data_IF_100649341078
#
_entry.id   IF_100649341078
#
_cell.length_a   1.000
_cell.length_b   1.000
_cell.length_c   1.000
_cell.angle_alpha   90.00
_cell.angle_beta   90.00
_cell.angle_gamma   90.00
#
_symmetry.space_group_name_H-M   'P 1'
#
loop_
_entity.id
_entity.type
_entity.pdbx_description
1 polymer ?
#
# COMPACT_ATOMS: atom_id res chain seq x y z
N UNK A 1 -22.30 -20.83 1.57
CA UNK A 1 -21.59 -20.15 1.41
C UNK A 1 -21.49 -19.94 -0.02
N UNK A 2 -21.05 -18.56 -0.31
CA UNK A 2 -20.45 -17.68 -1.60
C UNK A 2 -19.41 -18.46 -2.63
N UNK A 3 -19.53 -18.88 -3.56
CA UNK A 3 -18.74 -19.11 -4.25
C UNK A 3 -17.82 -18.23 -5.11
N UNK A 4 -17.83 -17.28 -4.90
CA UNK A 4 -16.93 -16.61 -5.47
C UNK A 4 -16.68 -14.80 -4.18
N UNK A 5 -15.37 -14.89 -4.48
CA UNK A 5 -14.86 -13.12 -3.86
C UNK A 5 -14.30 -12.15 -4.62
N UNK A 6 -14.72 -11.11 -4.33
CA UNK A 6 -13.94 -9.99 -4.64
C UNK A 6 -13.86 -9.27 -3.29
N UNK A 7 -12.30 -9.26 -3.41
CA UNK A 7 -11.33 -7.97 -2.34
C UNK A 7 -11.24 -7.09 -3.35
N UNK A 8 -11.78 -5.87 -2.35
CA UNK A 8 -11.12 -4.37 -2.81
C UNK A 8 -9.51 -4.19 -1.87
N UNK A 9 -8.52 -4.08 -2.56
CA UNK A 9 -7.38 -3.52 -1.67
C UNK A 9 -7.26 -2.39 -1.40
N UNK A 10 -7.66 -1.95 -0.14
CA UNK A 10 -7.81 -0.61 0.40
C UNK A 10 -6.99 0.53 0.61
N UNK A 11 -6.16 1.49 -0.16
CA UNK A 11 -5.18 2.42 0.34
C UNK A 11 -5.55 3.36 1.29
N UNK A 12 -7.00 3.69 1.49
CA UNK A 12 -7.76 5.24 1.99
C UNK A 12 -7.49 6.32 0.99
N UNK A 13 -6.53 6.46 -0.15
CA UNK A 13 -6.19 7.17 -0.88
C UNK A 13 -7.76 7.16 -1.58
N UNK A 14 -7.00 8.58 -2.72
CA UNK A 14 -8.50 8.90 -4.06
C UNK A 14 -8.90 8.14 -4.65
N UNK A 15 -8.09 6.96 -5.44
CA UNK A 15 -8.35 6.19 -5.96
C UNK A 15 -9.20 4.92 -5.23
N UNK A 16 -9.13 4.46 -4.51
CA UNK A 16 -9.46 3.17 -3.80
C UNK A 16 -10.61 3.81 -3.32
N UNK A 17 -10.99 5.38 -2.53
CA UNK A 17 -12.12 5.56 -2.13
C UNK A 17 -13.43 5.66 -3.34
N UNK A 18 -12.67 6.28 -4.70
CA UNK A 18 -13.46 6.20 -5.65
C UNK A 18 -14.40 4.98 -6.28
N UNK A 19 -13.48 4.07 -6.37
CA UNK A 19 -13.76 2.31 -6.32
C UNK A 19 -15.15 2.02 -5.36
N UNK A 20 -14.61 2.25 -4.10
CA UNK A 20 -15.44 1.90 -3.22
C UNK A 20 -16.83 2.92 -3.38
N UNK A 21 -16.64 4.51 -3.46
CA UNK A 21 -17.81 4.87 -3.95
C UNK A 21 -19.13 4.26 -5.04
N UNK A 22 -18.02 3.91 -6.41
CA UNK A 22 -18.66 3.38 -6.98
C UNK A 22 -19.28 2.16 -7.23
N UNK A 23 -18.84 1.39 -6.54
CA UNK A 23 -19.54 -0.05 -5.73
C UNK A 23 -20.23 -0.15 -5.19
N UNK A 24 -20.88 1.03 -4.29
CA UNK A 24 -21.95 1.36 -3.84
C UNK A 24 -23.33 2.34 -4.25
N UNK A 25 -22.53 3.60 -5.16
CA UNK A 25 -23.67 4.26 -5.68
C UNK A 25 -23.74 3.84 -7.11
N UNK A 26 -22.94 3.29 -8.13
CA UNK A 26 -23.25 2.68 -9.53
C UNK A 26 -23.38 1.24 -9.61
N UNK A 27 -24.85 1.00 -9.57
CA UNK A 27 -25.21 -0.49 -9.44
C UNK A 27 -24.43 -1.47 -10.61
N UNK A 28 -24.54 -0.19 -12.44
CA UNK A 28 -23.86 -1.09 -13.17
C UNK A 28 -22.53 -1.71 -12.82
N UNK A 29 -21.37 -0.60 -12.44
CA UNK A 29 -20.04 -0.82 -12.09
C UNK A 29 -20.34 -2.25 -11.03
N UNK A 30 -21.05 -2.24 -9.98
CA UNK A 30 -20.95 -3.19 -9.03
C UNK A 30 -21.12 -4.43 -9.71
N UNK A 31 -22.37 -4.60 -10.55
CA UNK A 31 -22.75 -5.94 -11.26
C UNK A 31 -21.40 -6.59 -12.15
N UNK A 32 -20.89 -5.54 -12.87
CA UNK A 32 -20.04 -5.91 -13.43
C UNK A 32 -18.23 -5.82 -12.94
N UNK A 33 -17.65 -5.65 -11.41
CA UNK A 33 -16.44 -5.66 -11.04
C UNK A 33 -17.17 -6.87 -9.43
N UNK A 34 -18.13 -6.73 -9.10
CA UNK A 34 -18.66 -7.66 -7.91
C UNK A 34 -19.11 -8.70 -8.00
N UNK A 35 -18.49 -9.97 -7.92
CA UNK A 35 -18.86 -11.40 -7.88
C UNK A 35 -18.65 -11.69 -6.44
N UNK A 36 -19.90 -11.90 -6.14
CA UNK A 36 -20.32 -13.06 -4.89
C UNK A 36 -19.37 -11.88 -3.85
N UNK A 37 -18.88 -12.25 -2.85
CA UNK A 37 -19.18 -11.78 -1.46
C UNK A 37 -17.79 -10.60 -1.75
N UNK A 38 -18.24 -9.19 -1.53
CA UNK A 38 -17.22 -8.03 -0.75
C UNK A 38 -16.88 -8.17 -0.09
N UNK A 39 -15.35 -7.85 0.68
CA UNK A 39 -14.99 -7.77 1.27
C UNK A 39 -13.76 -6.12 1.03
N UNK A 40 -13.36 -5.82 1.69
CA UNK A 40 -12.52 -5.00 1.74
C UNK A 40 -11.59 -4.66 3.00
N UNK A 41 -10.20 -4.57 1.94
CA UNK A 41 -9.17 -4.92 3.36
C UNK A 41 -8.04 -3.75 3.03
N UNK A 42 -8.05 -3.05 4.39
CA UNK A 42 -6.83 -2.45 4.81
C UNK A 42 -5.78 -2.97 5.57
N UNK A 43 -4.94 -2.14 5.30
CA UNK A 43 -3.70 -2.70 6.36
C UNK A 43 -3.08 -1.02 6.80
N UNK A 44 -2.80 -1.10 7.63
CA UNK A 44 -2.44 0.16 8.91
C UNK A 44 -0.75 0.17 8.85
N UNK A 45 -0.24 1.23 8.64
CA UNK A 45 1.35 1.14 8.43
C UNK A 45 1.59 1.51 9.53
N UNK A 46 0.76 2.25 10.69
CA UNK A 46 1.74 3.17 11.73
C UNK A 46 1.62 4.34 11.38
N UNK A 47 2.43 4.98 10.11
CA UNK A 47 2.31 5.88 9.75
C UNK A 47 1.80 6.47 8.73
N UNK A 48 0.38 6.64 8.37
CA UNK A 48 -0.49 7.44 7.68
C UNK A 48 -0.76 8.74 8.55
N UNK A 49 -1.16 9.54 7.41
CA UNK A 49 -1.91 11.13 7.82
C UNK A 49 -2.89 11.45 9.12
N UNK A 50 -2.94 11.88 9.78
CA UNK A 50 -4.16 12.34 10.43
C UNK A 50 -5.51 12.14 10.01
N UNK A 51 -5.46 12.74 8.66
CA UNK A 51 -6.82 13.09 7.70
C UNK A 51 -6.82 11.29 7.05
N UNK A 52 -5.84 10.62 7.21
CA UNK A 52 -6.11 9.37 6.64
C UNK A 52 -6.94 8.65 7.36
N UNK A 53 -6.29 8.89 8.54
CA UNK A 53 -6.72 8.39 9.52
C UNK A 53 -8.24 8.80 10.03
N UNK A 54 -8.87 9.63 9.63
CA UNK A 54 -9.76 10.38 10.52
C UNK A 54 -11.24 9.70 8.67
N UNK A 55 -10.10 9.42 7.49
CA UNK A 55 -10.81 9.33 6.55
C UNK A 55 -11.35 7.67 6.31
N UNK A 56 -10.44 6.72 7.24
CA UNK A 56 -10.38 5.35 7.30
C UNK A 56 -11.58 5.59 8.35
N UNK A 57 -12.01 6.23 9.22
CA UNK A 57 -13.02 6.01 10.31
C UNK A 57 -14.41 5.98 9.93
N UNK A 58 -14.48 7.21 8.47
CA UNK A 58 -15.59 7.56 8.07
C UNK A 58 -16.38 6.28 6.89
N UNK A 59 -14.74 6.12 6.30
CA UNK A 59 -15.09 4.62 5.98
C UNK A 59 -15.56 3.33 6.05
N UNK A 60 -14.98 3.31 7.27
CA UNK A 60 -15.83 2.30 8.47
C UNK A 60 -17.34 2.26 8.81
N UNK A 61 -17.66 3.26 8.89
CA UNK A 61 -19.06 3.78 9.11
C UNK A 61 -19.70 3.97 7.75
N UNK A 62 -19.32 4.36 6.93
CA UNK A 62 -19.22 4.31 5.23
C UNK A 62 -20.22 2.54 5.15
N UNK A 63 -18.95 1.81 5.05
CA UNK A 63 -19.09 0.23 5.04
C UNK A 63 -19.95 -0.22 5.52
N UNK A 64 -20.04 -0.19 7.12
CA UNK A 64 -20.98 -0.65 7.82
C UNK A 64 -22.75 -0.10 7.52
N UNK A 65 -22.96 0.93 7.18
CA UNK A 65 -24.34 1.59 6.34
C UNK A 65 -24.62 0.51 5.48
N UNK A 66 -23.68 0.59 4.13
CA UNK A 66 -23.82 -0.18 3.27
C UNK A 66 -23.44 -1.95 3.49
N UNK A 67 -23.80 -2.43 4.42
CA UNK A 67 -23.63 -3.51 4.53
C UNK A 67 -22.48 -4.25 4.03
N UNK A 68 -21.34 -3.61 3.97
CA UNK A 68 -20.12 -4.20 3.14
C UNK A 68 -19.23 -4.38 4.40
N UNK A 69 -18.56 -5.65 4.37
CA UNK A 69 -17.22 -5.94 5.65
C UNK A 69 -16.32 -5.24 4.77
N UNK A 70 -15.58 -4.46 5.99
CA UNK A 70 -14.53 -3.39 5.92
C UNK A 70 -13.75 -3.93 7.30
N UNK A 71 -12.35 -4.62 6.84
CA UNK A 71 -11.28 -4.87 8.06
C UNK A 71 -10.48 -3.88 7.69
N UNK A 72 -9.46 -3.14 8.76
CA UNK A 72 -8.42 -2.53 8.89
C UNK A 72 -7.57 -3.16 9.48
N UNK A 73 -6.20 -3.77 8.74
CA UNK A 73 -5.47 -4.64 9.80
C UNK A 73 -4.52 -3.86 10.69
N UNK A 74 -4.76 -4.09 11.79
CA UNK A 74 -3.45 -3.65 12.45
C UNK A 74 -2.38 -4.06 13.15
N UNK A 75 -1.41 -3.91 13.75
CA UNK A 75 0.11 -4.81 13.92
C UNK A 75 -0.19 -5.69 15.43
N UNK A 76 -1.27 -5.17 16.35
CA UNK A 76 -2.21 -6.16 17.15
C UNK A 76 -2.77 -7.03 16.68
N UNK A 77 -3.27 -7.42 15.57
CA UNK A 77 -3.49 -8.96 14.85
C UNK A 77 -2.74 -9.65 14.70
N UNK A 78 -1.48 -9.64 14.71
CA UNK A 78 -0.86 -10.45 14.67
C UNK A 78 -0.35 -11.11 13.55
N UNK A 79 -0.60 -10.10 11.99
CA UNK A 79 -1.12 -10.42 10.63
C UNK A 79 0.56 -10.27 9.91
N UNK A 80 1.14 -8.90 10.70
CA UNK A 80 2.74 -8.70 10.67
C UNK A 80 3.47 -9.46 10.62
N UNK A 81 4.23 -9.14 9.89
CA UNK A 81 5.99 -10.41 9.72
C UNK A 81 6.50 -9.85 10.85
N UNK A 82 7.34 -10.78 11.41
CA UNK A 82 8.03 -10.06 12.97
C UNK A 82 9.34 -9.21 12.26
N UNK A 83 9.09 -8.03 13.57
CA UNK A 83 9.68 -6.84 13.15
C UNK A 83 9.38 -6.02 11.90
N UNK A 84 7.89 -5.93 11.62
CA UNK A 84 7.24 -4.96 10.99
C UNK A 84 5.95 -4.95 11.29
N UNK A 85 5.61 -5.02 13.28
CA UNK A 85 4.28 -4.15 13.53
C UNK A 85 3.89 -2.61 12.98
N UNK A 86 4.95 -1.80 12.97
CA UNK A 86 4.86 -0.44 11.97
C UNK A 86 6.20 0.11 11.62
N UNK A 87 5.93 1.00 10.64
CA UNK A 87 7.09 1.65 9.93
C UNK A 87 8.39 2.47 10.91
N UNK A 88 8.03 2.97 11.56
CA UNK A 88 8.48 3.04 12.67
C UNK A 88 9.42 2.31 13.87
N UNK A 89 8.49 1.29 13.99
CA UNK A 89 9.06 0.37 14.80
C UNK A 89 10.33 -0.84 14.01
N UNK A 90 10.04 -0.93 13.01
CA UNK A 90 11.21 -1.66 11.87
C UNK A 90 12.46 -0.70 11.80
N UNK A 91 12.24 0.48 11.94
CA UNK A 91 13.70 1.91 11.63
C UNK A 91 14.43 1.98 13.20
N UNK A 92 13.56 1.82 14.27
CA UNK A 92 13.98 1.67 15.62
C UNK A 92 14.87 0.47 16.29
N UNK A 93 14.34 -0.64 15.62
CA UNK A 93 15.04 -1.73 16.27
C UNK A 93 16.28 -2.50 15.31
N UNK A 94 16.08 -2.08 13.79
CA UNK A 94 17.20 -2.19 12.79
C UNK A 94 18.13 -0.78 13.02
N UNK A 95 17.71 -0.20 13.35
CA UNK A 95 18.59 1.42 13.30
C UNK A 95 18.61 1.49 11.21
N UNK A 96 17.62 1.64 10.88
CA UNK A 96 17.71 2.16 9.46
C UNK A 96 16.70 2.55 9.05
N UNK A 97 16.53 3.43 7.72
CA UNK A 97 15.64 4.22 6.98
C UNK A 97 15.14 3.53 5.75
N UNK A 98 14.01 3.83 5.45
CA UNK A 98 13.34 3.50 3.67
C UNK A 98 14.14 4.21 2.93
N UNK A 99 14.76 4.25 1.70
CA UNK A 99 15.43 4.97 0.96
C UNK A 99 14.72 4.74 -0.63
N UNK A 100 14.89 5.73 -1.19
CA UNK A 100 14.12 5.64 -2.93
C UNK A 100 15.23 4.92 -4.03
N UNK A 101 16.93 4.19 -2.78
CA UNK A 101 17.96 3.69 -3.78
C UNK A 101 17.59 2.53 -3.24
N UNK A 102 16.63 1.47 -2.65
CA UNK A 102 16.26 0.30 -2.86
C UNK A 102 15.19 -0.13 -2.99
N UNK A 103 14.35 -0.97 -2.86
CA UNK A 103 12.74 -1.50 -3.23
C UNK A 103 11.94 -1.01 -2.02
N UNK A 104 10.72 -1.05 -2.15
CA UNK A 104 9.57 -0.85 -1.59
C UNK A 104 9.33 -1.63 -0.26
N UNK A 105 10.27 -2.44 0.46
CA UNK A 105 10.33 -3.32 0.95
C UNK A 105 9.20 -3.05 2.39
N UNK A 106 8.74 -1.91 2.54
CA UNK A 106 7.74 -1.72 3.47
C UNK A 106 6.60 -1.59 2.60
N UNK A 107 5.74 -2.09 1.75
CA UNK A 107 4.61 -2.74 0.82
C UNK A 107 4.97 -3.48 0.84
N UNK A 108 5.65 -4.32 0.75
CA UNK A 108 5.74 -5.87 0.88
C UNK A 108 5.40 -6.14 2.56
N UNK A 109 5.78 -5.94 3.48
CA UNK A 109 5.91 -6.34 4.44
C UNK A 109 4.71 -5.52 5.45
N UNK A 110 3.92 -4.13 5.00
CA UNK A 110 3.22 -3.61 6.34
C UNK A 110 2.10 -3.05 5.37
N UNK A 111 1.75 -3.80 4.25
CA UNK A 111 0.22 -3.44 3.01
C UNK A 111 0.36 -5.19 2.60
N UNK A 112 0.95 -5.52 1.71
CA UNK A 112 0.42 -6.53 1.12
C UNK A 112 0.62 -7.70 1.77
N UNK A 113 1.75 -8.30 2.78
CA UNK A 113 2.21 -9.70 3.55
C UNK A 113 0.72 -9.59 4.48
N UNK A 114 0.60 -8.72 5.28
CA UNK A 114 -0.69 -8.72 6.01
C UNK A 114 -1.87 -8.94 5.72
N UNK A 115 -2.32 -7.91 4.54
CA UNK A 115 -3.40 -8.28 3.89
C UNK A 115 -3.59 -9.76 2.78
N UNK A 116 -2.72 -10.81 2.95
CA UNK A 116 -2.90 -11.87 2.57
C UNK A 116 -2.58 -12.93 3.57
N UNK A 117 -2.25 -12.66 4.56
CA UNK A 117 -2.17 -13.02 5.64
C UNK A 117 -3.31 -13.21 6.55
N UNK A 118 -4.34 -11.74 6.59
CA UNK A 118 -5.69 -12.06 6.81
C UNK A 118 -6.62 -12.74 6.22
N UNK A 119 -6.67 -12.37 4.86
CA UNK A 119 -7.08 -12.98 3.44
C UNK A 119 -7.43 -14.87 4.03
N UNK A 120 -6.20 -14.91 4.35
CA UNK A 120 -6.02 -16.87 4.48
C UNK A 120 -6.50 -17.13 5.59
N UNK A 121 -6.65 -16.48 6.38
CA UNK A 121 -6.91 -16.94 8.16
C UNK A 121 -8.88 -16.64 7.81
N UNK A 122 -8.93 -15.44 7.60
CA UNK A 122 -10.70 -15.45 7.15
C UNK A 122 -11.14 -16.67 6.23
N UNK A 123 -10.48 -16.89 5.33
CA UNK A 123 -11.43 -18.18 4.63
C UNK A 123 -10.71 -19.33 5.54
N UNK A 124 -9.70 -19.66 6.37
CA UNK A 124 -9.71 -20.50 6.88
C UNK A 124 -10.90 -20.67 7.85
N UNK A 125 -11.34 -19.58 8.88
CA UNK A 125 -12.55 -19.36 9.87
C UNK A 125 -14.17 -19.90 9.02
N UNK A 126 -13.99 -19.04 8.15
CA UNK A 126 -15.16 -18.80 7.25
C UNK A 126 -16.18 -19.70 6.26
N UNK A 127 -14.95 -20.45 5.94
CA UNK A 127 -14.92 -21.61 4.41
C UNK A 127 -14.71 -23.38 5.04
N UNK A 128 -13.64 -23.21 6.14
CA UNK A 128 -12.89 -24.25 6.43
C UNK A 128 -12.87 -24.70 7.70
N UNK A 129 -13.82 -24.19 9.03
CA UNK A 129 -14.29 -24.74 9.90
C UNK A 129 -13.00 -24.51 10.96
N UNK A 130 -11.77 -23.56 10.50
CA UNK A 130 -10.73 -23.53 11.06
C UNK A 130 -10.74 -22.44 12.85
N UNK A 131 -10.36 -23.51 13.80
CA UNK A 131 -10.92 -23.00 15.31
C UNK A 131 -9.18 -23.05 15.74
N UNK A 132 -8.10 -23.39 15.19
CA UNK A 132 -6.76 -23.35 15.79
C UNK A 132 -6.24 -22.45 16.63
N UNK A 133 -5.55 -22.29 17.28
CA UNK A 133 -5.13 -20.58 18.00
C UNK A 133 -4.09 -20.01 17.02
N UNK A 134 -3.31 -20.41 16.52
CA UNK A 134 -2.15 -19.69 15.83
C UNK A 134 -2.91 -19.42 14.14
N UNK A 135 -2.57 -18.59 13.47
CA UNK A 135 -3.05 -18.42 11.82
C UNK A 135 -2.25 -19.45 11.21
N UNK A 136 -3.17 -19.45 10.10
CA UNK A 136 -2.57 -20.78 9.06
C UNK A 136 -1.00 -19.59 8.40
N UNK A 137 -0.53 -20.25 8.08
CA UNK A 137 0.90 -20.81 7.35
C UNK A 137 0.50 -20.46 6.10
N UNK A 138 1.15 -20.03 4.73
CA UNK A 138 2.03 -20.43 3.44
C UNK A 138 0.86 -20.30 2.69
N UNK A 139 0.00 -19.64 3.36
CA UNK A 139 -1.28 -19.25 2.44
C UNK A 139 -2.42 -20.60 1.73
N UNK A 140 -2.33 -21.08 2.60
CA UNK A 140 -3.01 -23.06 3.14
C UNK A 140 -4.17 -22.37 1.96
N UNK A 141 -4.88 -21.84 2.69
CA UNK A 141 -6.57 -21.64 2.56
C UNK A 141 -7.07 -21.13 1.65
N UNK A 142 -6.17 -19.94 1.11
CA UNK A 142 -6.31 -19.15 -0.32
C UNK A 142 -5.92 -20.35 -1.72
N UNK A 143 -5.17 -21.04 -1.33
CA UNK A 143 -4.46 -22.16 -2.33
C UNK A 143 -6.03 -23.02 -2.25
N UNK A 144 -6.49 -23.41 -1.10
CA UNK A 144 -7.37 -24.24 -1.39
C UNK A 144 -8.79 -23.89 -1.56
N UNK A 145 -9.01 -22.66 -1.70
CA UNK A 145 -10.21 -22.16 -2.17
C UNK A 145 -10.19 -21.47 -3.39
N UNK A 146 -9.05 -21.28 -3.73
CA UNK A 146 -8.45 -21.30 -5.03
C UNK A 146 -9.23 -22.72 -6.00
N UNK A 147 -8.50 -23.60 -5.78
CA UNK A 147 -8.52 -25.12 -5.87
C UNK A 147 -10.24 -25.51 -6.05
N UNK A 148 -10.65 -25.14 -5.19
CA UNK A 148 -12.39 -25.34 -5.23
C UNK A 148 -13.27 -24.25 -5.64
N UNK A 149 -13.25 -23.30 -5.87
CA UNK A 149 -14.07 -22.67 -6.03
C UNK A 149 -13.19 -21.57 -7.13
N UNK A 150 -12.16 -21.73 -7.63
CA UNK A 150 -11.46 -20.38 -8.67
C UNK A 150 -10.77 -19.47 -8.22
N UNK A 151 -10.24 -18.16 -9.16
CA UNK A 151 -9.40 -17.29 -8.21
C UNK A 151 -10.37 -16.25 -7.88
N UNK A 152 -9.58 -16.01 -6.57
CA UNK A 152 -9.98 -14.52 -5.71
C UNK A 152 -9.78 -13.33 -6.72
N UNK A 153 -11.47 -12.68 -7.31
CA UNK A 153 -10.92 -11.36 -7.91
C UNK A 153 -10.34 -10.08 -6.45
N UNK A 154 -9.69 -9.64 -6.74
CA UNK A 154 -9.16 -8.29 -6.37
C UNK A 154 -8.54 -7.24 -6.81
N UNK A 155 -9.37 -6.21 -6.78
CA UNK A 155 -9.32 -4.62 -7.24
C UNK A 155 -8.54 -3.94 -6.60
N UNK A 156 -7.66 -3.36 -7.25
CA UNK A 156 -6.55 -2.49 -7.29
C UNK A 156 -7.03 -0.95 -7.42
N UNK A 157 -6.49 0.23 -6.84
CA UNK A 157 -6.52 1.51 -7.25
C UNK A 157 -5.38 1.81 -7.97
N UNK A 158 -5.24 1.70 -9.07
CA UNK A 158 -4.31 1.98 -10.04
C UNK A 158 -4.61 3.01 -10.87
N UNK A 159 -4.86 4.33 -11.42
CA UNK A 159 -5.49 4.87 -12.07
C UNK A 159 -4.89 4.48 -13.41
N UNK A 160 -5.75 5.52 -14.39
CA UNK A 160 -5.58 5.98 -15.74
C UNK A 160 -4.32 6.19 -15.73
N UNK A 161 -2.95 6.02 -16.69
CA UNK A 161 -1.73 6.89 -16.81
C UNK A 161 -1.11 5.90 -15.93
N UNK A 162 -1.15 5.51 -14.76
CA UNK A 162 -0.44 4.39 -14.46
C UNK A 162 -0.26 2.64 -14.41
N UNK A 163 -0.32 2.84 -15.86
CA UNK A 163 -0.46 1.58 -15.84
C UNK A 163 0.86 0.60 -15.87
N UNK A 164 2.02 1.51 -16.04
CA UNK A 164 3.29 0.93 -16.29
C UNK A 164 3.94 0.09 -14.88
N UNK A 165 2.90 0.51 -13.84
CA UNK A 165 2.53 -0.31 -12.76
C UNK A 165 2.06 -1.50 -12.69
N UNK A 166 1.17 -1.73 -13.84
CA UNK A 166 0.52 -3.01 -13.83
C UNK A 166 1.82 -3.92 -14.46
N UNK A 167 2.37 -3.41 -15.41
CA UNK A 167 3.14 -4.21 -16.66
C UNK A 167 4.42 -4.72 -15.57
N UNK A 168 4.95 -3.98 -14.43
CA UNK A 168 5.93 -4.31 -13.62
C UNK A 168 5.38 -5.61 -12.59
N UNK A 169 3.96 -5.37 -12.09
CA UNK A 169 3.90 -6.97 -11.47
C UNK A 169 3.16 -7.45 -12.03
N UNK A 170 2.58 -7.80 -13.51
CA UNK A 170 3.09 -9.03 -14.28
C UNK A 170 3.83 -9.58 -14.99
N UNK A 171 5.05 -8.60 -14.99
CA UNK A 171 6.40 -8.84 -15.49
C UNK A 171 6.27 -10.92 -14.65
N UNK A 172 6.27 -11.63 -15.62
CA UNK A 172 6.81 -13.15 -14.77
C UNK A 172 7.96 -12.98 -14.14
N UNK A 173 8.45 -12.74 -12.88
CA UNK A 173 9.72 -13.15 -12.54
C UNK A 173 10.50 -14.03 -13.83
N UNK A 174 11.63 -13.25 -14.37
CA UNK A 174 12.28 -14.16 -15.07
C UNK A 174 12.32 -15.35 -15.05
N UNK A 175 12.55 -15.72 -16.24
CA UNK A 175 13.16 -18.05 -15.49
C UNK A 175 14.41 -17.97 -15.26
N UNK A 176 14.29 -17.18 -13.76
CA UNK A 176 16.38 -17.47 -12.99
C UNK A 176 15.75 -19.11 -13.29
N UNK A 177 16.62 -19.33 -14.63
CA UNK A 177 17.35 -21.20 -14.67
C UNK A 177 18.41 -21.08 -13.76
N UNK A 178 18.14 -20.91 -12.23
CA UNK A 178 18.81 -21.28 -11.49
C UNK A 178 19.42 -22.93 -11.58
N UNK A 179 20.60 -23.37 -11.80
CA UNK A 179 20.91 -24.57 -11.22
C UNK A 179 21.31 -24.39 -9.87
N UNK A 180 20.91 -26.39 -9.85
CA UNK A 180 20.83 -26.13 -8.61
C UNK A 180 22.52 -26.61 -8.38
N UNK A 181 22.98 -27.13 -6.87
CA UNK A 181 24.91 -27.54 -6.53
C UNK A 181 25.08 -28.38 -7.84
N UNK A 182 23.61 -28.95 -8.46
CA UNK A 182 24.30 -30.73 -9.18
C UNK A 182 23.69 -30.02 -10.92
N UNK A 183 23.25 -28.46 -11.08
CA UNK A 183 23.38 -28.58 -12.43
C UNK A 183 22.36 -29.23 -12.80
N UNK A 184 20.85 -29.27 -12.33
CA UNK A 184 20.00 -29.06 -12.19
C UNK A 184 18.74 -27.68 -12.97
N UNK A 185 18.60 -27.67 -13.65
CA UNK A 185 17.28 -26.87 -13.70
C UNK A 185 16.38 -26.68 -12.95
N UNK A 186 16.39 -25.75 -11.64
CA UNK A 186 15.11 -24.71 -11.08
C UNK A 186 14.58 -23.95 -11.52
N UNK A 187 13.11 -24.62 -11.94
CA UNK A 187 12.36 -24.37 -12.60
C UNK A 187 11.31 -23.18 -11.77
N UNK A 188 11.54 -22.21 -11.97
CA UNK A 188 10.70 -20.73 -10.88
C UNK A 188 9.55 -20.97 -11.23
N UNK A 189 8.52 -21.81 -9.95
CA UNK A 189 7.02 -22.21 -10.26
C UNK A 189 6.71 -20.95 -10.37
N UNK A 190 5.41 -20.22 -10.88
CA UNK A 190 4.46 -19.58 -10.98
C UNK A 190 3.80 -19.02 -9.51
N UNK A 191 4.13 -17.84 -9.08
CA UNK A 191 3.61 -17.35 -7.46
C UNK A 191 1.61 -17.75 -7.36
N UNK A 192 1.85 -18.41 -5.71
CA UNK A 192 0.49 -18.84 -5.45
C UNK A 192 -0.45 -17.34 -5.87
N UNK A 193 -0.01 -16.17 -5.99
CA UNK A 193 -0.69 -14.97 -6.19
C UNK A 193 -0.90 -14.68 -7.65
N UNK A 194 -0.36 -15.59 -8.50
CA UNK A 194 -0.53 -15.37 -9.92
C UNK A 194 -1.86 -16.63 -10.30
N UNK A 195 -1.79 -17.86 -9.64
CA UNK A 195 -2.40 -18.87 -9.40
C UNK A 195 -3.83 -18.89 -8.73
N UNK A 196 -3.95 -17.98 -7.88
CA UNK A 196 -5.14 -17.75 -6.99
C UNK A 196 -5.94 -16.91 -7.14
N UNK A 197 -5.25 -15.23 -7.59
CA UNK A 197 -5.97 -14.51 -7.79
C UNK A 197 -6.02 -13.73 -8.91
N UNK A 198 -7.34 -13.16 -9.60
CA UNK A 198 -7.32 -12.22 -10.52
C UNK A 198 -7.28 -10.64 -10.08
N UNK A 199 -6.26 -10.37 -10.35
CA UNK A 199 -6.21 -8.72 -9.96
C UNK A 199 -6.67 -7.74 -11.50
N UNK A 200 -7.58 -7.20 -10.99
CA UNK A 200 -8.57 -6.22 -11.52
C UNK A 200 -8.45 -4.72 -11.41
N UNK A 201 -8.26 -4.30 -12.45
CA UNK A 201 -8.17 -2.60 -12.64
C UNK A 201 -9.33 -1.09 -13.11
N UNK A 202 -10.06 -1.19 -11.84
CA UNK A 202 -11.06 -0.53 -12.68
C UNK A 202 -11.40 0.36 -13.61
N UNK A 203 -10.11 1.67 -12.48
CA UNK A 203 -10.16 2.63 -12.98
C UNK A 203 -9.01 3.10 -14.34
N UNK A 204 -8.65 1.55 -14.77
CA UNK A 204 -7.90 1.88 -15.73
C UNK A 204 -8.77 1.59 -16.78
N UNK A 205 -9.86 0.41 -16.84
CA UNK A 205 -10.64 0.30 -17.70
C UNK A 205 -11.46 1.20 -18.14
N UNK A 206 -12.12 2.15 -17.05
CA UNK A 206 -12.88 3.14 -17.20
C UNK A 206 -12.19 4.37 -17.64
N UNK A 207 -10.88 4.23 -18.00
CA UNK A 207 -9.92 5.37 -18.55
C UNK A 207 -10.28 6.77 -17.17
N UNK A 208 -10.53 6.55 -15.89
CA UNK A 208 -10.01 7.58 -14.87
C UNK A 208 -9.02 7.59 -14.68
N UNK A 209 -8.35 8.77 -14.97
CA UNK A 209 -6.76 9.03 -13.58
C UNK A 209 -7.23 9.60 -12.40
N UNK A 210 -6.05 10.36 -11.67
CA UNK A 210 -6.90 10.88 -10.55
C UNK A 210 -7.50 12.23 -10.71
N UNK A 211 -7.71 13.04 -11.20
CA UNK A 211 -8.25 14.11 -11.35
C UNK A 211 -9.53 14.05 -11.79
N UNK A 212 -10.09 12.94 -12.49
CA UNK A 212 -11.43 12.39 -12.59
C UNK A 212 -11.80 11.48 -11.57
N UNK A 213 -11.14 10.67 -10.86
CA UNK A 213 -11.15 10.16 -9.40
C UNK A 213 -12.03 11.57 -8.76
N UNK A 214 -11.43 12.26 -8.71
CA UNK A 214 -11.38 13.13 -7.57
C UNK A 214 -12.50 14.26 -7.75
N UNK A 215 -13.04 14.49 -9.07
CA UNK A 215 -14.13 14.94 -9.66
C UNK A 215 -15.10 13.72 -9.55
N UNK A 216 -15.01 12.76 -9.98
CA UNK A 216 -16.62 11.82 -9.49
C UNK A 216 -16.81 11.77 -7.77
N UNK A 217 -15.74 11.67 -7.03
CA UNK A 217 -15.87 11.69 -5.39
C UNK A 217 -16.87 13.28 -4.99
N UNK A 218 -16.11 14.22 -5.51
CA UNK A 218 -16.67 15.46 -5.13
C UNK A 218 -18.35 15.43 -6.00
N UNK A 219 -18.78 15.02 -7.18
CA UNK A 219 -20.11 15.10 -7.83
C UNK A 219 -20.89 13.82 -6.81
N UNK A 220 -20.19 13.14 -6.07
CA UNK A 220 -21.33 12.44 -5.08
C UNK A 220 -21.35 12.69 -3.69
N UNK A 221 -20.78 14.00 -3.87
CA UNK A 221 -21.26 14.60 -2.45
C UNK A 221 -20.41 14.07 -1.16
N UNK A 222 -20.07 13.13 -1.42
CA UNK A 222 -19.06 12.41 -0.40
C UNK A 222 -17.64 12.83 -0.18
N UNK A 223 -17.11 13.09 1.18
CA UNK A 223 -15.76 13.13 1.58
C UNK A 223 -14.93 12.90 0.29
N UNK A 224 -13.63 14.03 -0.03
CA UNK A 224 -12.83 13.80 -0.72
C UNK A 224 -11.78 13.29 0.33
N UNK A 225 -10.98 12.42 -0.06
CA UNK A 225 -9.72 11.83 1.46
C UNK A 225 -8.27 12.48 0.45
N UNK A 226 -7.60 12.99 2.09
CA UNK A 226 -6.53 13.20 1.08
C UNK A 226 -5.52 12.04 0.19
N UNK A 227 -4.55 12.50 -0.15
CA UNK A 227 -3.54 10.82 -1.08
C UNK A 227 -2.81 10.11 0.18
N UNK A 228 -3.00 9.14 -0.15
CA UNK A 228 -2.57 8.07 0.83
C UNK A 228 -1.16 7.60 1.00
N UNK A 229 -0.50 8.47 0.91
CA UNK A 229 1.59 8.79 1.40
C UNK A 229 1.85 8.43 2.82
N UNK A 230 2.02 7.26 3.67
CA UNK A 230 3.04 7.64 4.33
C UNK A 230 3.81 8.68 4.57
N UNK A 231 3.28 9.27 6.35
CA UNK A 231 4.28 10.42 6.68
C UNK A 231 5.68 10.63 5.99
N UNK A 232 6.21 9.47 6.52
CA UNK A 232 8.02 8.85 6.19
C UNK A 232 8.09 8.34 4.79
N UNK A 233 7.23 8.72 3.94
CA UNK A 233 7.81 8.01 3.06
C UNK A 233 9.00 8.66 2.22
N UNK A 234 9.94 7.65 1.84
CA UNK A 234 10.90 8.31 1.22
C UNK A 234 11.02 8.86 -0.37
N UNK A 235 9.58 8.74 -0.86
CA UNK A 235 9.35 9.07 -2.18
C UNK A 235 8.67 10.07 -2.00
N UNK A 236 8.72 10.89 -0.87
CA UNK A 236 7.82 12.48 -1.08
C UNK A 236 8.78 13.11 -2.09
N UNK A 237 7.97 14.02 -2.36
CA UNK A 237 8.70 15.44 -3.42
C UNK A 237 9.29 15.81 -2.42
N UNK A 238 10.03 17.55 -2.97
CA UNK A 238 10.17 18.88 -2.20
C UNK A 238 9.42 19.39 -1.72
N UNK A 239 7.96 19.70 -2.08
CA UNK A 239 6.82 20.40 -1.51
C UNK A 239 6.40 19.32 -0.23
N UNK A 240 6.53 18.48 -1.05
CA UNK A 240 5.55 17.25 0.13
C UNK A 240 6.38 17.38 1.76
N UNK A 241 8.00 17.29 1.70
CA UNK A 241 9.09 17.20 2.87
C UNK A 241 8.56 18.28 3.18
N UNK A 242 9.09 19.56 2.38
CA UNK A 242 8.00 20.97 3.09
C UNK A 242 7.29 21.20 3.66
N UNK A 243 6.16 20.50 3.27
CA UNK A 243 4.72 20.83 3.82
C UNK A 243 5.08 19.77 5.12
N UNK A 244 5.81 18.38 5.04
CA UNK A 244 5.82 17.90 6.25
C UNK A 244 6.77 18.57 7.32
N UNK A 245 7.57 19.21 7.27
CA UNK A 245 8.40 19.94 8.04
C UNK A 245 7.50 21.13 8.27
N UNK A 246 6.86 21.65 7.93
CA UNK A 246 5.89 23.29 8.70
C UNK A 246 5.09 22.90 9.09
N UNK A 247 4.23 21.57 8.78
CA UNK A 247 2.67 20.84 9.62
C UNK A 247 2.63 20.07 11.13
N UNK A 248 3.56 19.14 10.55
CA UNK A 248 4.57 18.39 11.68
C UNK A 248 5.75 18.38 11.58
N UNK A 249 6.48 19.14 12.04
CA UNK A 249 7.75 19.26 12.49
C UNK A 249 8.69 18.15 13.32
N UNK A 250 7.50 17.96 14.40
CA UNK A 250 7.87 16.49 15.36
C UNK A 250 8.05 14.77 14.36
N UNK A 251 7.23 14.89 13.57
CA UNK A 251 7.58 13.62 12.65
C UNK A 251 8.49 14.23 11.61
N UNK A 252 9.35 14.68 11.06
CA UNK A 252 9.86 15.32 10.14
C UNK A 252 11.33 15.08 11.42
N UNK A 253 11.44 15.77 12.55
CA UNK A 253 12.69 15.38 13.07
C UNK A 253 12.77 13.67 13.47
N UNK A 254 11.73 13.56 13.85
CA UNK A 254 11.84 11.56 14.52
C UNK A 254 12.17 11.22 12.86
N UNK A 255 11.75 11.57 12.03
CA UNK A 255 12.22 10.57 10.91
C UNK A 255 13.32 10.58 10.59
N UNK A 256 14.29 12.03 10.52
CA UNK A 256 15.98 12.60 10.99
C UNK A 256 16.83 11.96 11.59
N UNK A 257 15.84 11.47 12.72
CA UNK A 257 16.60 11.12 14.06
C UNK A 257 16.95 9.59 13.22
N UNK A 258 16.27 8.81 12.96
CA UNK A 258 16.35 7.18 12.07
C UNK A 258 17.14 7.06 11.24
N UNK A 259 17.23 8.35 10.06
CA UNK A 259 18.18 8.41 9.15
C UNK A 259 19.94 8.66 9.70
N UNK A 260 19.70 9.58 11.02
CA UNK A 260 21.17 10.06 11.81
C UNK A 260 21.25 8.65 11.77
N UNK A 261 20.65 8.03 12.82
CA UNK A 261 21.20 6.81 13.33
C UNK A 261 21.31 5.30 12.63
N UNK A 262 21.16 5.25 11.28
CA UNK A 262 21.43 4.54 10.44
C UNK A 262 22.83 5.27 9.87
N UNK A 263 23.13 6.01 9.79
CA UNK A 263 24.01 6.76 8.96
C UNK A 263 25.05 6.88 9.82
N UNK A 264 25.20 6.71 11.09
CA UNK A 264 26.18 6.39 12.05
C UNK A 264 26.40 5.05 12.40
N UNK A 265 25.72 4.00 12.56
CA UNK A 265 25.86 2.54 12.46
C UNK A 265 26.76 2.22 11.59
N UNK A 266 26.12 2.43 10.09
CA UNK A 266 27.26 1.99 9.06
C UNK A 266 28.24 2.74 8.53
N UNK A 267 28.68 4.18 9.24
CA UNK A 267 29.53 5.01 9.00
C UNK A 267 31.09 4.57 8.05
N UNK A 268 31.34 3.46 8.75
CA UNK A 268 33.02 2.51 8.33
C UNK A 268 32.24 1.71 7.19
N UNK A 269 30.67 1.41 6.56
CA UNK A 269 30.68 1.17 5.06
C UNK A 269 31.00 1.52 4.04
N UNK A 270 31.19 0.88 2.91
CA UNK A 270 31.10 1.63 2.05
C UNK A 270 29.89 2.86 1.18
N UNK A 271 29.96 3.79 1.27
CA UNK A 271 29.20 5.08 0.53
C UNK A 271 27.83 4.65 -0.12
N UNK A 272 27.99 3.14 -1.21
CA UNK A 272 26.85 2.47 -1.51
C UNK A 272 26.61 1.97 -0.67
N UNK A 273 26.76 1.53 0.19
CA UNK A 273 25.84 0.71 1.23
C UNK A 273 25.12 1.91 2.45
N UNK A 274 25.66 2.94 2.60
CA UNK A 274 25.14 3.63 3.32
C UNK A 274 24.48 5.04 2.91
N UNK A 275 22.98 5.08 2.32
CA UNK A 275 22.66 5.80 1.43
C UNK A 275 21.62 6.10 2.73
N UNK A 276 20.97 7.62 2.74
CA UNK A 276 19.72 7.98 3.55
C UNK A 276 18.68 7.47 2.87
N UNK A 277 17.37 8.42 3.32
CA UNK A 277 16.33 8.57 2.72
C UNK A 277 16.09 8.61 1.13
N UNK A 278 16.94 10.27 0.88
CA UNK A 278 17.22 10.44 -0.09
C UNK A 278 18.06 9.87 -1.52
N UNK A 279 18.48 8.69 -0.92
CA UNK A 279 19.50 7.97 -1.79
C UNK A 279 20.67 8.93 -1.27
N UNK A 280 21.83 9.61 -1.88
CA UNK A 280 22.90 10.09 -1.71
C UNK A 280 23.22 11.07 -0.96
N UNK A 281 21.71 12.05 -1.14
CA UNK A 281 21.18 13.51 0.02
C UNK A 281 20.23 12.56 1.66
N UNK A 282 21.17 13.72 2.17
CA UNK A 282 20.17 13.32 3.60
C UNK A 282 19.17 13.77 3.04
N UNK A 283 17.81 13.35 4.36
CA UNK A 283 16.73 14.42 4.41
C UNK A 283 16.70 15.93 4.58
N UNK A 284 17.72 16.43 5.47
CA UNK A 284 18.63 17.89 5.95
C UNK A 284 18.79 18.68 4.84
N UNK A 285 19.71 17.88 3.56
CA UNK A 285 20.03 18.25 2.64
C UNK A 285 19.00 18.72 1.80
N UNK A 286 18.08 17.31 1.73
CA UNK A 286 16.77 17.46 0.86
C UNK A 286 16.15 18.64 1.10
N UNK A 287 15.72 18.76 2.35
CA UNK A 287 15.34 20.24 3.01
C UNK A 287 15.32 21.27 2.62
N UNK A 288 16.72 21.45 3.17
CA UNK A 288 17.73 22.53 2.35
C UNK A 288 17.24 23.06 0.87
N UNK A 289 17.36 21.94 0.33
CA UNK A 289 17.10 22.01 -1.48
C UNK A 289 15.36 22.53 -1.77
N UNK A 290 14.96 21.99 -0.85
CA UNK A 290 13.25 22.03 -0.90
C UNK A 290 12.59 23.47 -0.27
N UNK A 291 13.65 23.99 0.92
CA UNK A 291 13.29 25.19 1.25
C UNK A 291 13.90 26.63 0.19
N UNK A 292 14.72 25.95 -0.45
CA UNK A 292 15.69 26.73 -1.36
C UNK A 292 14.81 27.31 -2.77
N UNK A 293 14.16 26.08 -2.84
CA UNK A 293 13.37 25.90 -4.35
C UNK A 293 11.73 26.48 -3.92
N UNK A 294 11.08 25.92 -2.73
CA UNK A 294 9.93 26.15 -2.71
C UNK A 294 9.30 26.93 -1.18
N UNK A 295 10.35 27.65 -0.65
CA UNK A 295 10.08 28.47 0.90
C UNK A 295 9.49 29.50 0.84
N UNK A 296 9.52 30.27 -0.61
CA UNK A 296 8.31 30.99 -0.84
C UNK A 296 6.81 30.50 -0.69
N UNK A 297 6.57 29.53 -1.36
CA UNK A 297 5.91 28.86 -1.55
C UNK A 297 4.49 28.85 0.05
N UNK A 298 3.15 29.23 0.61
CA UNK A 298 2.17 29.85 0.94
C UNK A 298 1.92 28.19 1.59
N UNK A 299 1.55 28.05 2.74
CA UNK A 299 0.61 26.82 3.20
C UNK A 299 -0.48 26.40 2.53
N UNK A 300 -0.91 27.21 2.02
CA UNK A 300 -2.40 26.71 0.82
C UNK A 300 -1.46 26.38 -0.39
N UNK A 301 -0.63 27.06 -1.16
CA UNK A 301 -0.29 26.40 -2.22
C UNK A 301 0.26 24.87 -1.67
N UNK A 302 1.26 24.95 -0.72
CA UNK A 302 1.69 23.46 -0.39
C UNK A 302 0.42 22.56 -0.13
N UNK A 303 -0.40 22.99 0.28
CA UNK A 303 -1.63 22.11 0.87
C UNK A 303 -2.36 21.38 -0.38
N UNK A 304 -2.57 22.67 -1.63
CA UNK A 304 -3.45 22.19 -2.84
C UNK A 304 -2.40 21.27 -3.31
N UNK A 305 -1.18 21.35 -3.50
CA UNK A 305 -0.02 20.70 -4.18
C UNK A 305 0.14 19.06 -3.25
N UNK A 306 -0.32 19.10 -2.10
CA UNK A 306 -0.02 17.55 -1.32
C UNK A 306 -1.35 16.68 -1.78
N UNK A 307 -2.49 17.47 -2.15
CA UNK A 307 -3.92 16.80 -2.50
C UNK A 307 -4.26 16.58 -3.45
N UNK A 308 -3.42 17.39 -4.92
CA UNK A 308 -3.24 17.07 -6.14
C UNK A 308 -2.51 15.88 -6.12
N UNK A 309 -1.29 15.81 -5.91
CA UNK A 309 0.28 15.21 -6.20
C UNK A 309 0.77 14.35 -5.49
N UNK A 310 -0.10 13.51 -4.20
CA UNK A 310 0.38 13.04 -3.43
C UNK A 310 0.45 11.44 -3.73
N UNK A 311 1.39 11.20 -4.31
CA UNK A 311 1.77 9.57 -4.81
C UNK A 311 2.71 9.55 -5.16
N UNK A 312 3.82 8.21 -4.31
CA UNK A 312 4.43 7.20 -4.91
C UNK A 312 5.10 7.20 -6.14
N UNK A 313 4.31 7.69 -7.11
CA UNK A 313 4.20 7.53 -8.51
C UNK A 313 5.60 6.88 -9.75
N UNK A 314 6.66 7.33 -8.65
CA UNK A 314 8.05 6.67 -9.19
C UNK A 314 8.27 5.36 -9.03
N UNK A 315 8.05 4.86 -8.52
CA UNK A 315 8.85 3.42 -8.30
C UNK A 315 8.53 2.07 -8.64
N UNK A 316 8.68 1.26 -8.87
CA UNK A 316 8.38 0.06 -8.92
C UNK A 316 7.91 -0.99 -7.98
N UNK A 317 7.39 -1.69 -8.08
CA UNK A 317 6.49 -2.09 -7.13
C UNK A 317 7.03 -3.92 -7.38
#
# INVERSE_FOLDING_TARGET
MEKNITLLAFGAGQDSTAILYKIVLDKTFREYYIKGKLIVLMSDTGNEHPGTYQHVQFIKTFCEFHRIEFYLITYHQGYHPKNWDTLQHNFQIHSTVMSVAFPKTCTDNLKIKPLYNFLDHYLAKHYYNYNEPNRPKGKRFIKHFCKQYGKINVLLGIAAGEESRIAKSNKPTEHTTQFDLFGQVIITKSTWMEHCLQKLYPLVDLQMDRAACQTYIRQTGLPLPPPSNCMMCPFLSKQEVLWLYRNYPEVYYEWQAYEKAKLQKFSNAEISRNLGVKGELTLAQFLDQAITEYGHWTDEQLNEYKMSHGHCVKSAY
#
